data_IF_280149576306
#
_entry.id   IF_280149576306
#
_cell.length_a   1.000
_cell.length_b   1.000
_cell.length_c   1.000
_cell.angle_alpha   90.00
_cell.angle_beta   90.00
_cell.angle_gamma   90.00
#
_symmetry.space_group_name_H-M   'P 1'
#
loop_
_entity.id
_entity.type
_entity.pdbx_description
1 polymer ?
#
# COMPACT_ATOMS: atom_id res chain seq x y z
N UNK A 1 12.24 -9.83 -6.08
CA UNK A 1 12.58 -8.41 -7.29
C UNK A 1 11.26 -8.15 -7.50
N UNK A 2 10.60 -8.77 -8.67
CA UNK A 2 9.59 -8.28 -9.38
C UNK A 2 8.70 -8.45 -7.81
N UNK A 3 8.08 -10.03 -7.58
CA UNK A 3 6.89 -9.64 -6.77
C UNK A 3 7.01 -8.85 -5.00
N UNK A 4 8.15 -8.55 -4.98
CA UNK A 4 8.22 -7.55 -3.74
C UNK A 4 8.35 -5.80 -4.21
N UNK A 5 8.45 -6.07 -5.47
CA UNK A 5 8.38 -4.01 -6.02
C UNK A 5 6.77 -4.37 -6.01
N UNK A 6 5.78 -5.30 -6.22
CA UNK A 6 4.54 -5.23 -6.35
C UNK A 6 4.04 -5.39 -5.16
N UNK A 7 3.89 -6.04 -4.24
CA UNK A 7 4.00 -5.89 -2.90
C UNK A 7 3.70 -4.46 -1.99
N UNK A 8 5.17 -4.43 -2.26
CA UNK A 8 5.06 -2.95 -1.87
C UNK A 8 4.36 -1.59 -2.46
N UNK A 9 4.25 -1.52 -3.73
CA UNK A 9 3.61 -0.63 -4.37
C UNK A 9 2.08 -0.29 -4.34
N UNK A 10 1.26 -2.03 -3.55
CA UNK A 10 0.35 -2.16 -3.27
C UNK A 10 -0.09 -1.44 -1.83
N UNK A 11 0.69 -1.90 -1.04
CA UNK A 11 0.80 -1.56 0.44
C UNK A 11 1.14 0.55 0.42
N UNK A 12 2.14 0.84 -0.65
CA UNK A 12 1.99 2.17 -0.69
C UNK A 12 0.41 2.66 -1.52
N UNK A 13 0.07 2.15 -2.24
CA UNK A 13 -1.48 2.36 -3.07
C UNK A 13 -2.53 2.45 -1.65
N UNK A 14 -2.23 1.54 -0.82
CA UNK A 14 -3.57 1.35 0.30
C UNK A 14 -3.09 2.81 1.19
N UNK A 15 -2.08 2.85 1.77
CA UNK A 15 -1.94 4.25 2.33
C UNK A 15 -2.01 5.35 1.75
N UNK A 16 -1.76 5.21 0.84
CA UNK A 16 -1.62 7.30 -0.48
C UNK A 16 -2.85 7.43 -1.79
N UNK A 17 -3.27 6.14 -1.67
CA UNK A 17 -4.48 6.32 -3.03
C UNK A 17 -5.45 7.59 -2.68
N UNK A 18 -5.82 8.43 -1.74
CA UNK A 18 -6.62 9.23 -1.69
C UNK A 18 -5.70 10.56 -1.60
N UNK A 19 -4.78 10.71 -1.92
CA UNK A 19 -3.68 11.43 -2.08
C UNK A 19 -3.56 11.64 -4.04
N UNK A 20 -4.10 10.78 -4.07
CA UNK A 20 -3.66 10.62 -5.70
C UNK A 20 -5.18 11.47 -6.16
N UNK A 21 -4.66 11.96 -7.80
CA UNK A 21 -5.42 11.99 -8.32
C UNK A 21 -6.64 11.24 -9.02
N UNK A 22 -7.74 11.15 -9.61
CA UNK A 22 -8.59 10.10 -9.84
C UNK A 22 -7.89 9.66 -10.62
N UNK A 23 -7.25 10.09 -12.01
CA UNK A 23 -6.95 9.63 -12.94
C UNK A 23 -5.69 8.36 -12.71
N UNK A 24 -5.22 9.40 -11.97
CA UNK A 24 -3.61 8.28 -11.60
C UNK A 24 -4.14 7.25 -10.70
N UNK A 25 -5.33 7.20 -9.79
CA UNK A 25 -5.76 6.10 -8.82
C UNK A 25 -6.41 5.13 -9.72
N UNK A 26 -7.30 5.51 -10.65
CA UNK A 26 -7.76 4.62 -11.62
C UNK A 26 -7.38 3.92 -12.25
N UNK A 27 -6.19 3.67 -12.78
CA UNK A 27 -4.83 3.04 -13.47
C UNK A 27 -4.66 2.28 -12.65
N UNK A 28 -4.53 2.81 -11.47
CA UNK A 28 -3.15 1.93 -10.40
C UNK A 28 -4.14 1.00 -9.89
N UNK A 29 -5.57 1.28 -9.19
CA UNK A 29 -6.74 0.40 -9.15
C UNK A 29 -6.79 -0.79 -9.96
N UNK A 30 -6.63 -0.72 -11.20
CA UNK A 30 -7.69 -1.57 -12.22
C UNK A 30 -5.96 -2.45 -12.39
N UNK A 31 -4.78 -1.90 -12.45
CA UNK A 31 -3.90 -3.08 -12.42
C UNK A 31 -3.38 -3.59 -11.82
N UNK A 32 -3.43 -3.19 -10.30
CA UNK A 32 -3.09 -3.86 -8.87
C UNK A 32 -3.75 -4.20 -8.01
N UNK A 33 -5.61 -3.92 -7.96
CA UNK A 33 -6.56 -4.44 -7.44
C UNK A 33 -7.36 -5.29 -8.17
N UNK A 34 -7.23 -5.23 -9.56
CA UNK A 34 -8.57 -5.35 -9.99
C UNK A 34 -7.73 -6.56 -11.46
N UNK A 35 -6.36 -6.69 -10.98
CA UNK A 35 -5.66 -7.79 -11.96
C UNK A 35 -5.59 -7.21 -13.79
N UNK A 36 -6.03 -5.53 -13.73
CA UNK A 36 -6.40 -5.66 -15.56
C UNK A 36 -4.76 -5.76 -15.91
N UNK A 37 -4.27 -6.34 -17.23
CA UNK A 37 -3.34 -5.87 -18.00
C UNK A 37 -3.60 -4.40 -18.46
N UNK A 38 -2.24 -3.52 -18.75
CA UNK A 38 -2.16 -2.77 -20.00
C UNK A 38 -2.89 -2.33 -21.11
N UNK A 39 -3.35 -3.40 -21.75
CA UNK A 39 -3.98 -3.31 -22.53
C UNK A 39 -5.82 -3.66 -22.36
N UNK A 40 -6.20 -3.91 -21.22
CA UNK A 40 -7.39 -3.82 -21.19
C UNK A 40 -7.93 -2.41 -20.44
N UNK A 41 -6.88 -1.81 -20.06
CA UNK A 41 -7.01 -0.54 -19.45
C UNK A 41 -6.96 0.60 -20.50
N UNK A 42 -5.88 0.43 -21.38
CA UNK A 42 -5.75 0.72 -22.67
C UNK A 42 -7.33 1.30 -23.53
N UNK A 43 -7.96 -0.06 -23.76
CA UNK A 43 -9.05 -0.35 -24.17
C UNK A 43 -10.35 0.66 -23.87
N UNK A 44 -10.27 0.02 -22.54
CA UNK A 44 -11.14 0.68 -21.58
C UNK A 44 -11.40 1.85 -21.68
N UNK A 45 -9.89 2.77 -21.52
CA UNK A 45 -10.00 4.37 -21.56
C UNK A 45 -9.77 4.75 -22.67
N UNK A 46 -9.84 4.39 -24.09
CA UNK A 46 -9.72 4.48 -25.25
C UNK A 46 -8.30 5.26 -25.19
N UNK A 47 -7.60 4.86 -24.61
CA UNK A 47 -5.85 5.61 -24.94
C UNK A 47 -4.92 4.41 -25.33
N UNK A 48 -3.58 5.26 -25.69
CA UNK A 48 -2.43 3.70 -26.01
C UNK A 48 -2.11 3.22 -24.29
N UNK A 49 -1.28 1.52 -24.91
CA UNK A 49 -1.03 0.62 -24.01
C UNK A 49 0.06 1.80 -23.41
N UNK A 50 1.10 2.58 -24.19
CA UNK A 50 1.90 3.40 -23.34
C UNK A 50 1.69 4.54 -22.75
N UNK A 51 0.00 5.05 -22.92
CA UNK A 51 0.30 6.00 -21.75
C UNK A 51 -0.73 5.55 -20.84
N UNK A 52 -0.62 4.61 -20.94
CA UNK A 52 -1.56 3.72 -19.34
C UNK A 52 0.07 3.13 -18.77
N UNK A 53 1.10 2.78 -19.52
CA UNK A 53 2.25 2.46 -18.59
C UNK A 53 2.83 3.64 -18.36
N UNK A 54 3.11 4.65 -19.25
CA UNK A 54 3.27 5.89 -18.54
C UNK A 54 2.84 6.46 -17.33
N UNK A 55 1.56 6.47 -17.30
CA UNK A 55 0.67 6.68 -16.08
C UNK A 55 0.97 6.38 -14.84
N UNK A 56 0.86 4.95 -14.89
CA UNK A 56 1.29 4.19 -13.68
C UNK A 56 2.34 3.91 -12.91
N UNK A 57 4.01 4.29 -13.97
CA UNK A 57 5.39 4.88 -13.59
C UNK A 57 5.31 5.65 -12.85
N UNK A 58 4.37 6.83 -13.36
CA UNK A 58 4.44 7.88 -12.60
C UNK A 58 3.85 8.20 -11.17
N UNK A 59 2.73 7.49 -11.40
CA UNK A 59 2.13 7.63 -10.32
C UNK A 59 2.78 6.59 -8.97
N UNK A 60 3.08 5.63 -9.07
CA UNK A 60 4.46 4.54 -8.73
C UNK A 60 5.56 5.47 -7.85
N UNK A 61 6.43 6.56 -8.82
CA UNK A 61 7.37 7.86 -8.52
C UNK A 61 6.57 8.78 -6.71
N UNK A 62 5.08 9.06 -7.49
CA UNK A 62 4.45 9.78 -6.75
C UNK A 62 4.11 9.13 -5.28
N UNK A 63 3.87 7.97 -5.15
CA UNK A 63 3.76 7.29 -3.87
C UNK A 63 4.86 7.32 -3.08
N UNK A 64 6.15 6.85 -3.77
CA UNK A 64 7.49 6.62 -2.98
C UNK A 64 7.46 7.87 -2.71
N UNK A 65 7.49 9.40 -3.44
CA UNK A 65 8.03 10.70 -2.88
C UNK A 65 6.92 10.72 -1.57
N UNK A 66 5.56 10.67 -1.54
CA UNK A 66 4.63 10.59 -0.14
C UNK A 66 5.40 9.37 0.67
N UNK A 67 5.90 8.13 0.50
CA UNK A 67 6.46 7.30 1.53
C UNK A 67 7.69 8.49 1.83
N UNK A 68 8.59 9.01 1.09
CA UNK A 68 9.81 9.53 1.54
C UNK A 68 9.82 10.81 2.64
N UNK A 69 8.65 11.33 2.57
CA UNK A 69 8.05 12.55 3.22
C UNK A 69 7.20 11.83 4.65
N UNK A 70 6.34 10.84 4.26
CA UNK A 70 5.16 10.64 5.35
C UNK A 70 5.42 9.36 6.38
N UNK A 71 6.50 8.52 5.47
CA UNK A 71 7.17 7.10 6.41
C UNK A 71 5.94 6.34 6.75
N UNK A 72 4.31 6.29 6.19
CA UNK A 72 3.23 5.52 6.99
C UNK A 72 3.66 4.25 6.77
N UNK A 73 4.35 3.52 5.58
CA UNK A 73 4.11 2.26 5.61
C UNK A 73 5.75 1.91 6.56
N UNK A 74 6.77 2.49 6.48
CA UNK A 74 7.88 2.02 6.94
C UNK A 74 7.31 2.00 8.65
N UNK A 75 6.70 2.87 8.96
CA UNK A 75 6.59 3.10 10.29
C UNK A 75 5.59 1.76 11.04
N UNK A 76 4.74 1.71 9.97
CA UNK A 76 3.46 0.82 10.12
C UNK A 76 4.05 -0.71 10.33
N UNK A 77 5.36 -1.05 9.25
CA UNK A 77 6.14 -2.32 10.32
C UNK A 77 6.93 -2.32 10.74
N UNK A 78 7.50 -1.13 11.28
CA UNK A 78 8.39 -1.03 12.39
C UNK A 78 7.30 -1.14 14.11
N UNK A 79 6.23 -0.99 13.77
CA UNK A 79 5.54 -0.94 14.63
C UNK A 79 5.14 -1.95 15.33
N UNK A 80 4.86 -2.64 13.79
CA UNK A 80 4.51 -4.44 13.84
C UNK A 80 5.29 -5.42 14.24
N UNK A 81 7.06 -5.14 14.29
CA UNK A 81 8.15 -5.58 14.61
C UNK A 81 7.95 -5.52 16.17
N UNK A 82 7.49 -4.04 16.69
CA UNK A 82 7.95 -4.07 18.10
C UNK A 82 6.39 -4.34 19.00
N UNK A 83 5.73 -4.72 18.27
CA UNK A 83 4.56 -5.39 18.94
C UNK A 83 4.77 -6.60 18.71
N UNK A 84 5.04 -7.76 18.02
CA UNK A 84 5.20 -8.74 17.93
C UNK A 84 6.63 -9.70 19.23
N UNK A 85 7.40 -8.50 19.21
CA UNK A 85 8.61 -8.24 20.21
C UNK A 85 8.30 -8.27 21.55
N UNK A 86 7.11 -7.24 21.99
CA UNK A 86 6.35 -7.22 23.01
C UNK A 86 5.42 -8.34 23.43
N UNK A 87 4.44 -8.82 22.19
CA UNK A 87 3.83 -10.05 22.68
C UNK A 87 4.49 -11.08 22.86
N UNK A 88 5.76 -11.36 22.72
CA UNK A 88 7.04 -13.03 22.70
C UNK A 88 7.35 -12.24 24.18
N UNK A 89 7.98 -11.33 24.56
CA UNK A 89 8.31 -11.21 25.49
C UNK A 89 7.28 -10.99 27.07
N UNK A 90 6.58 -11.05 27.13
CA UNK A 90 5.08 -10.28 28.14
C UNK A 90 4.17 -11.33 28.12
N UNK A 91 4.32 -12.64 27.49
CA UNK A 91 3.18 -13.95 27.08
C UNK A 91 2.36 -14.03 28.31
N UNK A 92 2.36 -13.87 29.76
CA UNK A 92 1.56 -14.22 30.42
C UNK A 92 0.47 -12.47 30.73
N UNK A 93 1.56 -11.61 30.42
CA UNK A 93 -0.09 -10.15 30.28
C UNK A 93 -0.69 -10.47 29.19
N UNK A 94 -1.71 -10.69 29.95
CA UNK A 94 -3.13 -11.14 29.41
C UNK A 94 -3.53 -9.44 29.03
N UNK A 95 -3.66 -8.56 29.90
CA UNK A 95 -3.58 -6.91 29.70
C UNK A 95 -3.42 -6.05 28.49
N UNK A 96 -1.93 -6.46 28.63
CA UNK A 96 -1.12 -5.98 27.55
C UNK A 96 -1.20 -6.22 26.76
N UNK A 97 -1.16 -7.77 26.31
CA UNK A 97 -1.50 -8.58 25.05
C UNK A 97 -3.05 -8.11 24.44
N UNK A 98 -3.81 -8.29 25.20
CA UNK A 98 -5.38 -7.74 24.49
C UNK A 98 -5.08 -6.02 23.73
N UNK A 99 -4.55 -5.29 24.85
CA UNK A 99 -3.99 -3.43 24.11
C UNK A 99 -3.72 -3.61 22.69
N UNK A 100 -2.12 -4.50 22.76
CA UNK A 100 -1.59 -4.46 21.47
C UNK A 100 -2.50 -5.22 20.39
N UNK A 101 -3.45 -5.97 21.11
CA UNK A 101 -3.99 -6.39 20.04
C UNK A 101 -5.12 -5.55 18.99
N UNK A 102 -5.55 -4.69 20.20
CA UNK A 102 -6.75 -3.50 19.81
C UNK A 102 -6.23 -2.54 19.20
N UNK A 103 -4.80 -2.51 19.05
CA UNK A 103 -3.68 -1.30 18.19
C UNK A 103 -3.57 -1.56 17.17
N UNK A 104 -3.14 -3.28 16.83
CA UNK A 104 -2.97 -3.83 15.86
C UNK A 104 -4.23 -3.86 14.68
N UNK A 105 -5.85 -4.14 15.37
CA UNK A 105 -6.63 -3.69 14.94
C UNK A 105 -7.30 -2.44 14.17
N UNK A 106 -6.29 -1.62 14.49
CA UNK A 106 -7.04 -0.19 14.22
C UNK A 106 -6.14 0.05 13.12
N UNK A 107 -5.07 -0.32 12.88
CA UNK A 107 -4.51 -0.45 11.21
C UNK A 107 -4.97 -0.52 10.38
N UNK A 108 -5.61 -2.67 10.37
CA UNK A 108 -6.11 -2.73 9.66
C UNK A 108 -7.96 -2.11 8.97
N UNK A 109 -7.73 -0.87 9.79
CA UNK A 109 -8.85 -0.41 9.02
C UNK A 109 -9.39 0.95 8.21
N UNK A 110 -8.29 1.29 7.86
CA UNK A 110 -7.92 2.34 7.29
C UNK A 110 -7.46 1.73 5.53
#
# INVERSE_FOLDING_TARGET
MEIEKTNRMNALFEFYATLLTEKQMNYVELYYADDYSLAEIAEEYGVTRQAVYDNIKRTEKVLESYETKLHMYSDFIVRGEIFDELIKNYVDDSFLIEKIQILKGLEDND
#
